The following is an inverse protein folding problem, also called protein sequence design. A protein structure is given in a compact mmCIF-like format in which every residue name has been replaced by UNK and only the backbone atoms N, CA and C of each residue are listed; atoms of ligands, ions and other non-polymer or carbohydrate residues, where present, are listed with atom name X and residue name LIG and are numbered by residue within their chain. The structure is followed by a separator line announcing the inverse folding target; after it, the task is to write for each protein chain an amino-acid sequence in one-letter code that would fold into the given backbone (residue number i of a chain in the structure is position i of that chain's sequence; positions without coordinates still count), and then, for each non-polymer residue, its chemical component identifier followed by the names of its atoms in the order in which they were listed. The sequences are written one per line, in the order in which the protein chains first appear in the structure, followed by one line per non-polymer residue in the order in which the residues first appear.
data_IF_235979947423
#
_entry.id   IF_235979947423
#
_cell.length_a   1.000
_cell.length_b   1.000
_cell.length_c   1.000
_cell.angle_alpha   90.00
_cell.angle_beta   90.00
_cell.angle_gamma   90.00
#
_symmetry.space_group_name_H-M   'P 1'
#
loop_
_entity.id
_entity.type
_entity.pdbx_description
1 polymer ?
#
# COMPACT_ATOMS: atom_id res chain seq x y z
N UNK A 1 -0.06 -13.21 -4.98
CA UNK A 1 -1.34 -13.32 -4.87
C UNK A 1 -2.50 -13.38 -5.30
N UNK A 2 -3.38 -13.55 -5.32
CA UNK A 2 -5.20 -12.63 -5.77
C UNK A 2 -6.06 -11.93 -5.34
N UNK A 3 -6.12 -10.75 -5.49
CA UNK A 3 -6.23 -9.69 -4.95
C UNK A 3 -8.11 -9.56 -5.28
N UNK A 4 -9.06 -9.26 -3.97
CA UNK A 4 -10.27 -9.37 -3.95
C UNK A 4 -10.87 -8.78 -3.34
N UNK A 5 -12.45 -8.21 -3.09
CA UNK A 5 -12.32 -7.14 -2.42
C UNK A 5 -12.32 -7.80 -0.97
N UNK A 6 -12.13 -8.71 -0.50
CA UNK A 6 -12.04 -9.20 1.04
C UNK A 6 -10.36 -8.38 1.33
N UNK A 7 -9.39 -8.09 0.84
CA UNK A 7 -8.48 -7.57 0.82
C UNK A 7 -8.86 -5.92 0.84
N UNK A 8 -9.55 -5.20 0.42
CA UNK A 8 -9.82 -3.94 0.50
C UNK A 8 -11.00 -3.58 1.97
N UNK A 9 -10.05 -2.95 3.24
CA UNK A 9 -11.74 -2.65 4.01
C UNK A 9 -12.79 -1.91 4.15
N UNK A 10 -14.19 -2.44 4.25
CA UNK A 10 -15.12 -2.06 3.48
C UNK A 10 -15.46 -0.71 4.20
N UNK A 11 -14.89 0.23 3.39
CA UNK A 11 -15.42 1.18 3.76
C UNK A 11 -16.73 1.77 2.55
N UNK A 12 -17.80 2.87 2.90
CA UNK A 12 -18.56 3.02 1.87
C UNK A 12 -17.87 3.80 0.63
N UNK A 13 -17.49 2.37 0.04
CA UNK A 13 -16.69 2.93 -1.54
C UNK A 13 -17.69 2.30 -2.28
N UNK A 14 -17.72 3.42 -3.65
CA UNK A 14 -18.56 2.61 -4.75
C UNK A 14 -17.43 1.29 -4.94
N UNK A 15 -18.53 0.66 -6.26
CA UNK A 15 -17.71 -0.71 -6.59
C UNK A 15 -16.38 -0.07 -7.50
N UNK A 16 -16.66 1.40 -8.29
CA UNK A 16 -15.52 1.68 -9.15
C UNK A 16 -14.32 1.99 -8.48
N UNK A 17 -14.40 2.34 -7.03
CA UNK A 17 -13.10 3.02 -6.24
C UNK A 17 -12.50 1.78 -5.88
N UNK A 18 -13.52 0.81 -5.51
CA UNK A 18 -12.77 -0.62 -5.12
C UNK A 18 -12.42 -1.63 -6.29
N UNK A 19 -12.81 -1.38 -7.36
CA UNK A 19 -12.35 -1.56 -8.57
C UNK A 19 -10.80 -0.82 -9.10
N UNK A 20 -10.51 0.15 -8.75
CA UNK A 20 -9.22 1.29 -9.05
C UNK A 20 -8.58 0.84 -8.07
N UNK A 21 -8.78 0.32 -6.51
CA UNK A 21 -7.43 0.02 -5.43
C UNK A 21 -7.09 -1.35 -6.04
N UNK A 22 -7.91 -2.41 -6.19
CA UNK A 22 -7.30 -3.59 -7.14
C UNK A 22 -6.59 -3.35 -7.80
N UNK A 23 -6.74 -2.55 -8.94
CA UNK A 23 -5.92 -2.20 -10.14
C UNK A 23 -4.42 -1.90 -9.81
N UNK A 24 -4.63 -0.35 -8.65
CA UNK A 24 -3.42 -0.60 -8.37
C UNK A 24 -2.51 -1.00 -7.34
N UNK A 25 -3.18 -2.37 -6.61
CA UNK A 25 -2.85 -3.16 -5.80
C UNK A 25 -2.00 -4.41 -6.76
N UNK A 26 -2.54 -4.49 -8.25
CA UNK A 26 -1.51 -5.16 -9.17
C UNK A 26 -0.51 -4.49 -9.67
N UNK A 27 -0.58 -3.08 -10.02
CA UNK A 27 0.37 -2.41 -10.69
C UNK A 27 1.47 -2.30 -9.72
N UNK A 28 1.57 -2.04 -8.49
CA UNK A 28 2.47 -1.66 -7.52
C UNK A 28 3.50 -2.88 -7.67
N UNK A 29 4.98 -1.36 -7.15
CA UNK A 29 6.69 -2.36 -7.79
C UNK A 29 6.51 -3.55 -6.47
N UNK A 30 7.12 -4.86 -7.61
CA UNK A 30 7.14 -6.25 -6.93
C UNK A 30 7.74 -6.11 -5.69
N UNK A 31 8.29 -5.28 -5.16
CA UNK A 31 9.27 -5.81 -3.64
C UNK A 31 8.29 -5.06 -2.72
N UNK A 32 7.39 -3.88 -2.86
CA UNK A 32 6.54 -3.42 -2.55
C UNK A 32 5.13 -4.41 -2.21
N UNK A 33 4.87 -4.92 -3.90
CA UNK A 33 3.54 -6.00 -3.63
C UNK A 33 3.64 -7.43 -2.67
N UNK A 34 5.29 -7.74 -2.36
CA UNK A 34 5.73 -8.45 -1.96
C UNK A 34 4.91 -8.26 0.07
N UNK A 35 5.76 -6.94 0.36
CA UNK A 35 5.23 -6.21 1.28
C UNK A 35 3.47 -6.53 2.05
N UNK A 36 3.11 -6.23 0.73
CA UNK A 36 1.40 -6.17 0.44
C UNK A 36 0.69 -7.08 0.58
N UNK A 37 1.08 -8.45 -0.13
CA UNK A 37 0.90 -9.47 0.19
C UNK A 37 0.72 -10.22 1.38
N UNK A 38 2.21 -10.21 2.09
CA UNK A 38 2.28 -10.47 3.51
C UNK A 38 1.58 -9.66 4.57
N UNK A 39 1.27 -8.76 4.48
CA UNK A 39 0.62 -7.85 5.57
C UNK A 39 -1.24 -8.05 5.26
N UNK A 40 -1.32 -8.45 4.28
CA UNK A 40 -3.17 -9.10 3.62
C UNK A 40 -2.89 -10.47 4.58
N UNK A 41 -2.24 -11.40 4.28
CA UNK A 41 -2.05 -12.90 4.96
C UNK A 41 -2.15 -12.29 6.79
N UNK A 42 -1.52 -11.15 7.08
CA UNK A 42 -1.34 -11.01 8.28
C UNK A 42 -2.46 -10.26 9.11
N UNK A 43 -3.71 -9.74 8.01
CA UNK A 43 -5.35 -9.71 8.15
C UNK A 43 -5.23 -8.05 8.37
N UNK A 44 -4.28 -8.04 7.63
CA UNK A 44 -3.98 -5.94 7.18
C UNK A 44 -4.98 -6.13 5.61
N UNK A 45 -5.57 -4.49 5.83
CA UNK A 45 -6.40 -4.17 4.51
C UNK A 45 -5.81 -3.02 3.88
N UNK A 46 -6.14 -3.05 2.55
CA UNK A 46 -6.06 -1.93 2.33
C UNK A 46 -7.17 -0.76 2.28
N UNK A 47 -7.44 0.63 2.72
CA UNK A 47 -8.64 1.43 2.34
C UNK A 47 -8.30 2.49 1.32
N UNK A 48 -7.44 2.65 1.05
CA UNK A 48 -7.21 3.48 -0.26
C UNK A 48 -6.07 3.65 -1.12
N UNK A 49 -6.39 3.69 -2.57
CA UNK A 49 -5.27 3.80 -3.39
C UNK A 49 -5.66 5.33 -4.13
N UNK A 50 -4.07 5.50 -5.01
CA UNK A 50 -4.17 7.02 -5.93
C UNK A 50 -2.92 6.26 -6.74
N UNK A 51 -3.32 7.23 -7.94
CA UNK A 51 -2.18 7.01 -8.93
C UNK A 51 -1.44 8.90 -8.88
N UNK A 52 -0.15 8.31 -9.63
CA UNK A 52 0.63 9.68 -10.26
C UNK A 52 0.93 10.86 -8.84
N UNK A 53 1.04 10.21 -7.59
CA UNK A 53 2.03 10.37 -6.88
C UNK A 53 3.21 10.03 -5.49
N UNK A 54 3.90 10.71 -5.41
CA UNK A 54 4.59 11.56 -5.81
C UNK A 54 5.04 12.03 -7.13
N UNK A 55 4.99 11.03 -8.00
CA UNK A 55 5.76 11.11 -9.54
C UNK A 55 4.71 10.94 -10.10
N UNK A 56 4.36 10.89 -11.62
CA UNK A 56 3.92 10.52 -12.55
C UNK A 56 4.15 8.75 -12.54
N UNK A 57 3.43 8.00 -12.60
CA UNK A 57 3.44 6.76 -12.55
C UNK A 57 3.50 5.83 -11.41
N UNK A 58 3.62 6.81 -10.38
CA UNK A 58 3.66 6.63 -8.92
C UNK A 58 2.48 5.89 -8.91
N UNK A 59 2.39 5.01 -7.77
CA UNK A 59 1.01 4.47 -6.95
C UNK A 59 1.07 4.57 -5.43
N UNK A 60 0.22 5.26 -4.32
CA UNK A 60 0.36 5.10 -3.24
C UNK A 60 -0.66 4.48 -2.95
N UNK A 61 -0.12 3.75 -1.72
CA UNK A 61 -1.26 2.67 -1.27
C UNK A 61 -1.63 3.00 0.13
N UNK A 62 -2.98 3.18 0.94
CA UNK A 62 -2.80 3.41 2.35
C UNK A 62 -3.32 1.81 2.79
N UNK A 63 -2.66 1.39 3.72
CA UNK A 63 -3.75 0.22 4.71
C UNK A 63 -4.28 0.80 5.95
N UNK A 64 -4.73 -0.03 6.71
CA UNK A 64 -6.22 -0.26 7.60
C UNK A 64 -5.62 0.40 8.77
N UNK A 65 -4.32 -0.32 9.18
CA UNK A 65 -3.50 -0.06 10.22
C UNK A 65 -2.44 -0.30 10.35
N UNK A 66 -1.59 -0.64 11.21
CA UNK A 66 0.09 -0.68 11.21
C UNK A 66 0.59 -1.70 10.75
N UNK A 67 1.91 -1.68 10.00
CA UNK A 67 2.01 -2.75 9.54
C UNK A 67 2.63 -3.96 10.74
N UNK A 68 2.12 -4.62 10.10
CA UNK A 68 2.21 -6.54 11.16
C UNK A 68 3.00 -7.36 10.72
N UNK A 69 3.83 -7.11 9.90
CA UNK A 69 4.77 -8.07 9.04
C UNK A 69 6.28 -6.76 9.39
N UNK A 70 7.58 -7.63 10.38
CA UNK A 70 8.86 -6.85 10.31
C UNK A 70 9.19 -6.87 8.47
N UNK A 71 9.06 -6.08 7.64
CA UNK A 71 9.92 -6.19 6.77
C UNK A 71 11.44 -6.17 6.60
N UNK A 72 12.58 -6.88 6.52
CA UNK A 72 13.82 -6.65 6.67
C UNK A 72 14.38 -5.79 5.71
N UNK A 73 15.28 -4.80 6.18
CA UNK A 73 15.94 -3.32 5.58
C UNK A 73 16.78 -3.70 4.93
N UNK A 74 16.94 -5.20 4.24
CA UNK A 74 18.12 -5.15 3.40
C UNK A 74 17.73 -5.45 2.05
N UNK A 75 16.98 -5.04 1.66
CA UNK A 75 16.15 -4.66 0.20
C UNK A 75 16.12 -3.73 -0.19
N UNK A 76 15.59 -3.07 -1.47
CA UNK A 76 15.78 -1.75 -1.96
C UNK A 76 14.80 -1.14 -1.20
N UNK A 77 13.37 -1.47 -0.38
CA UNK A 77 12.36 -0.67 0.14
C UNK A 77 12.91 0.29 1.75
N UNK A 78 12.55 1.35 1.38
CA UNK A 78 12.93 2.13 2.07
C UNK A 78 12.06 2.45 2.87
N UNK A 79 12.06 1.95 4.29
CA UNK A 79 11.18 2.54 5.55
C UNK A 79 11.37 4.17 5.84
N UNK A 80 10.37 4.49 6.09
CA UNK A 80 10.26 5.80 6.56
C UNK A 80 9.09 6.08 8.16
N UNK A 81 9.69 6.69 9.39
CA UNK A 81 8.42 7.38 10.15
C UNK A 81 8.02 8.70 10.47
N UNK A 82 7.20 9.31 9.60
CA UNK A 82 7.13 10.13 9.64
C UNK A 82 6.59 10.96 10.66
N UNK A 83 5.90 9.98 11.46
CA UNK A 83 4.70 10.15 13.25
C UNK A 83 4.00 11.21 12.93
N UNK A 84 3.30 11.84 11.88
CA UNK A 84 2.65 12.46 11.42
C UNK A 84 1.19 11.96 11.45
N UNK A 85 0.66 12.95 12.74
CA UNK A 85 -0.63 12.46 13.28
C UNK A 85 -2.04 13.20 11.81
N UNK A 86 -1.72 14.01 11.07
CA UNK A 86 -2.55 14.68 9.84
C UNK A 86 -2.73 13.60 8.48
N UNK A 87 -1.07 13.05 8.21
CA UNK A 87 -1.64 12.39 7.04
C UNK A 87 -0.98 10.53 6.96
N UNK A 88 0.05 10.18 7.87
CA UNK A 88 -0.09 8.58 8.02
C UNK A 88 1.51 8.77 8.79
N UNK A 89 1.59 7.27 9.55
CA UNK A 89 2.42 7.07 10.29
C UNK A 89 3.96 6.84 10.00
N UNK A 90 3.46 5.86 9.21
CA UNK A 90 4.58 5.32 8.41
C UNK A 90 4.78 4.80 7.13
N UNK A 91 5.53 4.61 6.20
CA UNK A 91 6.02 4.47 4.98
C UNK A 91 6.57 3.08 4.56
N UNK A 92 6.44 2.71 3.33
CA UNK A 92 7.80 1.41 2.82
C UNK A 92 7.49 2.64 1.42
N UNK A 93 8.31 2.70 0.50
CA UNK A 93 8.67 3.09 -0.53
C UNK A 93 9.81 2.32 -1.60
N UNK A 94 9.58 2.63 -2.81
CA UNK A 94 10.38 1.69 -3.58
C UNK A 94 10.33 2.53 -5.11
N UNK A 95 10.92 1.87 -5.77
CA UNK A 95 11.02 1.94 -7.34
C UNK A 95 11.63 3.25 -7.83
N UNK A 96 11.35 3.64 -9.38
CA UNK A 96 11.30 4.95 -9.67
C UNK A 96 10.12 4.21 -11.25
N UNK A 97 9.07 4.87 -11.30
CA UNK A 97 8.86 6.13 -10.17
C UNK A 97 8.56 6.05 -8.71
N UNK A 98 8.43 6.80 -7.88
CA UNK A 98 8.25 6.21 -6.45
C UNK A 98 7.02 5.47 -6.12
N UNK A 99 6.79 4.21 -5.60
CA UNK A 99 5.55 3.60 -4.94
C UNK A 99 5.62 4.11 -3.80
N UNK A 100 4.81 3.92 -2.77
CA UNK A 100 4.40 4.02 -1.86
C UNK A 100 3.42 3.19 -0.87
N UNK A 101 3.68 2.44 -0.08
CA UNK A 101 2.93 1.83 0.93
C UNK A 101 2.68 2.47 2.10
N UNK A 102 1.68 3.12 2.53
CA UNK A 102 1.61 3.83 3.93
C UNK A 102 0.48 3.25 4.71
N UNK A 103 0.62 3.93 6.19
CA UNK A 103 -0.91 3.44 7.29
C UNK A 103 -0.75 4.79 8.50
#
# INVERSE_FOLDING_TARGET
MEYTLDHVRPLRIGAEAAKEILECMRDLHPELRKLLDAELEAGNRVTDASRDWPDEGSIFLTMSGPFRTGYDRAGPLRYNEPGDPHYWTADYSCGDPLHIVAY
#
